data_IF_981408115558
#
_entry.id   IF_981408115558
#
_cell.length_a   1.000
_cell.length_b   1.000
_cell.length_c   1.000
_cell.angle_alpha   90.00
_cell.angle_beta   90.00
_cell.angle_gamma   90.00
#
_symmetry.space_group_name_H-M   'P 1'
#
loop_
_entity.id
_entity.type
_entity.pdbx_description
1 polymer ?
#
# COMPACT_ATOMS: atom_id res chain seq x y z
N UNK A 1 -7.05 -6.07 -33.36
CA UNK A 1 -7.14 -5.12 -32.10
C UNK A 1 -5.89 -4.57 -31.58
N UNK A 2 -6.15 -3.67 -31.69
CA UNK A 2 -4.65 -2.94 -30.82
C UNK A 2 -5.08 -2.81 -29.20
N UNK A 3 -4.57 -3.65 -28.49
CA UNK A 3 -4.23 -3.54 -26.94
C UNK A 3 -3.50 -2.46 -26.77
N UNK A 4 -3.69 -1.00 -25.69
CA UNK A 4 -2.87 -0.35 -25.59
C UNK A 4 -2.14 -0.57 -23.79
N UNK A 5 -0.95 -1.19 -24.82
CA UNK A 5 -0.27 -1.90 -23.39
C UNK A 5 0.57 -0.77 -22.60
N UNK A 6 -0.16 0.33 -22.23
CA UNK A 6 0.04 1.62 -21.11
C UNK A 6 -0.23 1.14 -19.40
N UNK A 7 -1.24 0.30 -19.71
CA UNK A 7 -2.05 -0.34 -18.06
C UNK A 7 -1.80 -1.29 -17.73
N UNK A 8 -0.28 -1.59 -17.67
CA UNK A 8 0.28 -2.47 -16.56
C UNK A 8 1.21 -1.67 -15.39
N UNK A 9 0.17 -0.66 -14.91
CA UNK A 9 0.80 -0.04 -13.92
C UNK A 9 0.09 -0.46 -12.92
N UNK A 10 -0.71 -1.78 -12.37
CA UNK A 10 -1.76 -1.94 -11.09
C UNK A 10 -0.74 -2.21 -10.40
N UNK A 11 -0.60 -1.18 -9.56
CA UNK A 11 -1.13 -1.78 -7.86
C UNK A 11 0.12 -2.55 -7.26
N UNK A 12 1.53 -2.10 -7.43
CA UNK A 12 2.55 -1.99 -6.23
C UNK A 12 2.03 -0.77 -5.33
N UNK A 13 0.88 -1.44 -4.78
CA UNK A 13 0.33 -0.50 -3.35
C UNK A 13 1.92 -0.94 -2.56
N UNK A 14 2.69 -0.15 -2.79
CA UNK A 14 3.96 -0.37 -1.85
C UNK A 14 4.05 -0.55 -0.18
N UNK A 15 3.65 -1.79 0.44
CA UNK A 15 4.88 -2.34 1.41
C UNK A 15 5.80 -2.64 0.94
N UNK A 16 6.15 -0.78 0.08
CA UNK A 16 7.69 -1.13 -0.06
C UNK A 16 9.07 -1.27 0.91
N UNK A 17 9.02 -2.60 1.74
CA UNK A 17 9.90 -2.78 1.46
C UNK A 17 9.95 -4.58 1.05
N UNK A 18 10.18 -3.99 -0.74
CA UNK A 18 11.63 -4.17 -0.53
C UNK A 18 12.24 -5.36 -1.41
N UNK A 19 12.67 -5.66 -2.41
CA UNK A 19 12.58 -6.77 -3.13
C UNK A 19 13.95 -7.57 -2.57
N UNK A 20 14.25 -7.50 -1.45
CA UNK A 20 15.43 -8.42 -0.99
C UNK A 20 14.24 -10.08 0.36
N UNK A 21 13.32 -10.04 0.38
CA UNK A 21 12.80 -10.58 0.95
C UNK A 21 11.76 -11.84 1.34
N UNK A 22 12.33 -12.40 0.03
CA UNK A 22 11.23 -13.99 -0.05
C UNK A 22 12.12 -15.24 0.75
N UNK A 23 13.71 -14.39 1.57
CA UNK A 23 13.85 -15.45 3.04
C UNK A 23 13.58 -14.73 4.43
N UNK A 24 13.19 -13.28 4.13
CA UNK A 24 13.29 -12.25 5.11
C UNK A 24 12.21 -12.16 6.09
N UNK A 25 10.76 -12.39 5.01
CA UNK A 25 9.59 -13.00 5.61
C UNK A 25 9.65 -13.92 6.79
N UNK A 26 10.14 -14.95 6.45
CA UNK A 26 10.25 -16.24 7.06
C UNK A 26 11.26 -16.37 8.51
N UNK A 27 12.27 -14.97 8.56
CA UNK A 27 13.16 -15.01 9.42
C UNK A 27 12.51 -13.99 10.72
N UNK A 28 11.52 -14.45 11.61
CA UNK A 28 11.69 -13.98 12.75
C UNK A 28 10.57 -14.68 13.76
N UNK A 29 10.51 -15.61 13.50
CA UNK A 29 9.84 -16.46 14.73
C UNK A 29 10.23 -16.72 15.99
N UNK A 30 10.57 -15.43 16.24
CA UNK A 30 11.40 -15.35 17.81
C UNK A 30 11.57 -14.18 18.59
N UNK A 31 10.43 -13.15 17.89
CA UNK A 31 10.46 -11.62 18.44
C UNK A 31 9.21 -12.29 19.04
N UNK A 32 8.98 -11.89 20.49
CA UNK A 32 7.51 -11.81 21.03
C UNK A 32 6.54 -11.20 19.71
N UNK A 33 6.27 -11.82 19.48
CA UNK A 33 5.01 -11.35 18.19
C UNK A 33 3.67 -10.20 18.94
N UNK A 34 3.94 -9.07 19.67
CA UNK A 34 3.14 -8.40 20.11
C UNK A 34 2.03 -8.64 19.07
N UNK A 35 0.94 -9.19 19.42
CA UNK A 35 -0.42 -8.84 18.55
C UNK A 35 -0.77 -7.75 18.06
N UNK A 36 -0.94 -7.88 16.77
CA UNK A 36 -1.99 -6.41 16.26
C UNK A 36 -2.70 -5.68 17.19
N UNK A 37 -3.15 -6.34 18.21
CA UNK A 37 -3.72 -5.51 19.07
C UNK A 37 -3.19 -4.89 19.92
N UNK A 38 -1.85 -5.81 20.57
CA UNK A 38 -0.95 -4.66 21.66
C UNK A 38 -0.36 -3.76 20.71
N UNK A 39 -0.33 -4.39 19.70
CA UNK A 39 0.21 -2.78 19.09
C UNK A 39 -0.30 -2.10 18.38
N UNK A 40 -1.56 -2.09 18.77
CA UNK A 40 -2.68 -0.88 18.16
C UNK A 40 -2.64 -0.10 20.06
N UNK A 41 -2.81 -1.11 20.39
CA UNK A 41 -2.95 -0.82 22.22
C UNK A 41 -2.09 0.04 22.92
N UNK A 42 -0.60 -0.27 22.45
CA UNK A 42 0.18 0.58 22.59
C UNK A 42 0.54 2.22 21.93
N UNK A 43 -0.03 2.28 20.83
CA UNK A 43 0.02 2.89 19.59
C UNK A 43 -1.03 4.54 20.55
N UNK A 44 -1.95 3.75 20.15
CA UNK A 44 -3.35 4.43 20.61
C UNK A 44 -3.43 4.84 22.18
N UNK A 45 -2.32 4.17 23.45
CA UNK A 45 -2.59 4.64 24.48
C UNK A 45 -3.86 4.20 25.29
N UNK A 46 -4.18 3.00 24.79
CA UNK A 46 -5.67 2.04 25.26
C UNK A 46 -5.61 1.82 26.54
N UNK A 47 -6.58 2.65 27.35
CA UNK A 47 -7.14 1.89 28.85
C UNK A 47 -7.40 0.35 28.84
N UNK A 48 -6.67 -0.73 29.65
CA UNK A 48 -7.07 -1.74 30.06
C UNK A 48 -8.45 -2.03 29.74
N UNK A 49 -9.53 -1.50 30.11
CA UNK A 49 -11.03 -1.35 30.13
C UNK A 49 -11.35 -1.51 28.66
N UNK A 50 -10.10 -0.45 27.71
CA UNK A 50 -11.01 -0.48 26.15
C UNK A 50 -10.05 -1.53 25.50
N UNK A 51 -8.94 -2.17 26.11
CA UNK A 51 -8.40 -3.41 25.61
C UNK A 51 -9.31 -4.49 25.84
N UNK A 52 -9.86 -4.62 26.66
CA UNK A 52 -10.83 -5.62 27.05
C UNK A 52 -12.29 -5.16 26.61
N UNK A 53 -12.52 -4.36 25.73
CA UNK A 53 -14.00 -4.33 25.32
C UNK A 53 -13.56 -4.62 23.88
N UNK A 54 -12.58 -4.45 23.60
CA UNK A 54 -11.83 -4.82 22.43
C UNK A 54 -11.84 -6.58 21.97
N UNK A 55 -10.99 -6.77 22.60
CA UNK A 55 -10.73 -8.45 22.79
C UNK A 55 -12.04 -9.53 21.81
N UNK A 56 -13.31 -9.19 21.79
CA UNK A 56 -14.52 -9.30 21.19
C UNK A 56 -14.43 -9.40 19.66
N UNK A 57 -14.14 -8.05 19.34
CA UNK A 57 -13.84 -7.07 18.41
C UNK A 57 -12.49 -8.47 17.87
N UNK A 58 -11.57 -8.48 18.48
CA UNK A 58 -10.02 -8.71 17.70
C UNK A 58 -9.98 -10.57 17.66
N UNK A 59 -10.84 -11.13 18.67
CA UNK A 59 -11.34 -12.33 18.64
C UNK A 59 -10.76 -13.47 17.39
N UNK A 60 -11.14 -12.50 16.21
CA UNK A 60 -11.04 -13.58 14.77
C UNK A 60 -10.55 -12.80 13.73
N UNK A 61 -10.21 -11.57 14.25
CA UNK A 61 -9.09 -10.32 13.50
C UNK A 61 -8.28 -10.70 12.86
N UNK A 62 -7.16 -11.25 13.33
CA UNK A 62 -5.90 -11.29 13.64
C UNK A 62 -5.84 -12.95 12.85
N UNK A 63 -6.51 -13.90 13.22
CA UNK A 63 -6.96 -15.07 12.18
C UNK A 63 -7.17 -14.84 10.83
N UNK A 64 -8.33 -14.17 10.53
CA UNK A 64 -8.72 -13.94 9.26
C UNK A 64 -8.07 -12.90 8.48
N UNK A 65 -7.24 -11.81 8.93
CA UNK A 65 -5.93 -11.09 8.65
C UNK A 65 -5.24 -12.40 8.07
N UNK A 66 -4.45 -13.39 8.93
CA UNK A 66 -3.65 -13.91 8.74
C UNK A 66 -4.08 -15.32 7.16
N UNK A 67 -5.59 -15.57 7.19
CA UNK A 67 -5.34 -16.10 6.23
C UNK A 67 -5.73 -15.64 5.08
N UNK A 68 -6.19 -14.20 5.03
CA UNK A 68 -6.08 -13.36 3.80
C UNK A 68 -4.66 -12.52 3.47
N UNK A 69 -3.79 -12.45 4.37
CA UNK A 69 -2.85 -12.82 3.83
C UNK A 69 -1.72 -13.54 2.63
N UNK A 70 -2.06 -14.79 3.82
CA UNK A 70 -1.78 -15.92 3.15
C UNK A 70 -2.44 -16.43 1.39
N UNK A 71 -3.66 -15.89 1.53
CA UNK A 71 -4.63 -15.75 0.52
C UNK A 71 -3.57 -14.93 -0.84
N UNK A 72 -3.47 -13.83 -0.74
CA UNK A 72 -2.73 -13.09 -1.39
C UNK A 72 -1.52 -13.20 -2.21
N UNK A 73 -0.70 -13.98 -0.90
CA UNK A 73 0.76 -14.30 -1.33
C UNK A 73 0.80 -15.37 -1.86
N UNK A 74 -0.08 -16.20 -1.51
CA UNK A 74 -0.67 -17.38 -2.64
C UNK A 74 -0.21 -16.79 -4.21
N UNK A 75 -1.45 -16.10 -4.57
CA UNK A 75 -1.95 -15.38 -5.84
C UNK A 75 -1.14 -14.48 -6.57
N UNK A 76 0.14 -14.05 -5.49
CA UNK A 76 1.16 -13.25 -6.54
C UNK A 76 2.51 -14.07 -6.23
N UNK A 77 2.94 -15.05 -5.89
CA UNK A 77 3.43 -16.04 -6.03
C UNK A 77 3.15 -17.29 -7.68
N UNK A 78 1.74 -17.32 -7.47
CA UNK A 78 1.42 -17.70 -8.84
C UNK A 78 1.70 -16.73 -9.95
N UNK A 79 1.40 -15.50 -9.86
CA UNK A 79 1.29 -14.68 -11.08
C UNK A 79 2.92 -14.52 -11.08
N UNK A 80 3.87 -14.69 -10.17
CA UNK A 80 5.38 -14.83 -10.33
C UNK A 80 5.51 -15.88 -11.29
N UNK A 81 5.05 -16.91 -10.82
CA UNK A 81 5.71 -18.58 -11.41
C UNK A 81 4.91 -18.25 -13.05
N UNK A 82 4.15 -17.38 -13.30
CA UNK A 82 3.65 -16.91 -14.69
C UNK A 82 4.22 -16.30 -15.26
N UNK A 83 5.04 -15.49 -14.97
CA UNK A 83 6.42 -15.01 -15.72
C UNK A 83 7.25 -15.40 -15.75
N UNK A 84 7.73 -15.95 -14.89
CA UNK A 84 8.33 -17.55 -15.88
C UNK A 84 8.27 -18.12 -16.92
N UNK A 85 6.98 -18.46 -17.09
CA UNK A 85 6.53 -19.63 -18.05
C UNK A 85 6.22 -19.24 -19.09
N UNK A 86 7.26 -19.48 -20.31
CA UNK A 86 7.53 -18.53 -21.34
C UNK A 86 5.94 -19.30 -22.04
N UNK A 87 5.23 -20.13 -21.82
CA UNK A 87 4.09 -21.15 -22.47
C UNK A 87 3.06 -20.43 -22.05
N UNK A 88 2.88 -19.52 -20.57
CA UNK A 88 1.72 -18.55 -20.23
C UNK A 88 1.02 -17.98 -21.30
N UNK A 89 -0.11 -17.95 -21.90
CA UNK A 89 -0.69 -16.98 -22.37
C UNK A 89 -0.71 -15.45 -21.84
N UNK A 90 -1.16 -15.11 -22.19
CA UNK A 90 -1.59 -13.03 -21.97
C UNK A 90 -2.87 -13.07 -21.07
N UNK A 91 -3.42 -13.96 -22.20
CA UNK A 91 -5.04 -14.15 -20.86
C UNK A 91 -5.16 -15.16 -19.63
N UNK A 92 -4.02 -15.69 -20.07
CA UNK A 92 -3.91 -16.23 -18.49
C UNK A 92 -3.37 -15.46 -17.19
N UNK A 93 -2.60 -14.49 -17.76
CA UNK A 93 -1.63 -13.51 -17.27
C UNK A 93 -2.26 -12.49 -16.26
N UNK A 94 -3.47 -12.33 -17.21
CA UNK A 94 -4.47 -11.14 -16.83
C UNK A 94 -5.35 -11.70 -16.36
N UNK A 95 -5.69 -13.01 -16.25
CA UNK A 95 -6.86 -13.51 -15.29
C UNK A 95 -5.91 -13.87 -14.22
N UNK A 96 -5.40 -14.11 -13.85
CA UNK A 96 -4.17 -13.97 -12.51
C UNK A 96 -3.90 -12.31 -11.97
N UNK A 97 -3.63 -11.81 -12.89
CA UNK A 97 -3.59 -10.48 -12.21
C UNK A 97 -5.11 -9.83 -11.59
N UNK A 98 -6.37 -10.29 -12.07
CA UNK A 98 -7.74 -9.75 -11.48
C UNK A 98 -7.87 -10.85 -10.41
N UNK A 99 -7.06 -11.91 -10.19
CA UNK A 99 -7.30 -12.78 -8.79
C UNK A 99 -6.61 -12.18 -7.80
N UNK A 100 -5.11 -11.33 -7.75
CA UNK A 100 -4.58 -10.50 -7.15
C UNK A 100 -4.77 -9.51 -6.48
N UNK A 101 -5.85 -8.55 -7.50
CA UNK A 101 -6.52 -7.69 -7.51
C UNK A 101 -7.49 -7.68 -6.56
N UNK A 102 -8.36 -9.09 -7.05
CA UNK A 102 -9.61 -9.30 -5.67
C UNK A 102 -9.25 -9.94 -3.96
N UNK A 103 -8.01 -10.58 -4.39
CA UNK A 103 -7.62 -10.64 -3.13
C UNK A 103 -7.00 -9.52 -2.31
N UNK A 104 -6.28 -8.96 -2.85
CA UNK A 104 -6.29 -7.72 -2.06
C UNK A 104 -7.08 -7.02 -1.49
N UNK A 105 -7.83 -6.49 -2.55
CA UNK A 105 -9.48 -5.77 -2.18
C UNK A 105 -10.22 -6.38 -1.28
N UNK A 106 -10.37 -7.87 -0.94
CA UNK A 106 -10.61 -8.58 0.27
C UNK A 106 -9.95 -7.81 1.92
N UNK A 107 -8.52 -8.37 1.56
CA UNK A 107 -7.82 -7.54 2.70
C UNK A 107 -7.86 -6.42 3.08
N UNK A 108 -8.08 -5.78 2.18
CA UNK A 108 -8.65 -3.95 2.50
C UNK A 108 -9.66 -3.64 3.12
N UNK A 109 -10.93 -4.28 2.31
CA UNK A 109 -12.01 -4.57 3.52
C UNK A 109 -12.50 -4.85 4.64
N UNK A 110 -11.30 -5.88 4.66
CA UNK A 110 -11.55 -6.59 6.21
C UNK A 110 -11.17 -5.73 7.42
N UNK A 111 -9.58 -5.23 6.57
CA UNK A 111 -8.83 -4.14 7.50
C UNK A 111 -9.84 -3.04 7.89
N UNK A 112 -10.37 -2.21 6.82
CA UNK A 112 -11.27 -1.10 6.74
C UNK A 112 -12.68 -1.58 7.63
N UNK A 113 -13.21 -2.33 7.74
CA UNK A 113 -14.34 -3.18 8.67
C UNK A 113 -13.99 -2.98 9.94
N UNK A 114 -12.43 -3.66 10.04
CA UNK A 114 -12.21 -3.60 11.78
C UNK A 114 -11.86 -2.35 12.25
N UNK A 115 -11.08 -1.70 11.49
CA UNK A 115 -10.68 -0.16 12.00
C UNK A 115 -12.22 0.36 12.17
N UNK A 116 -13.44 0.58 11.68
CA UNK A 116 -14.71 0.86 12.10
C UNK A 116 -15.16 0.16 12.99
N UNK A 117 -15.24 -0.70 13.33
CA UNK A 117 -15.53 -1.70 14.25
C UNK A 117 -15.11 -1.33 15.60
N UNK A 118 -13.62 -1.29 15.88
CA UNK A 118 -13.58 -0.61 16.86
C UNK A 118 -13.62 0.80 17.09
N UNK A 119 -14.18 1.64 16.46
CA UNK A 119 -14.31 2.99 16.49
C UNK A 119 -15.25 3.29 18.15
N UNK A 120 -16.26 2.99 17.67
CA UNK A 120 -17.09 3.40 18.85
C UNK A 120 -16.32 2.89 20.69
N UNK A 121 -15.25 2.39 20.01
CA UNK A 121 -14.64 1.97 21.79
C UNK A 121 -13.34 3.07 21.99
N UNK A 122 -13.08 4.11 21.35
CA UNK A 122 -12.36 4.55 21.12
C UNK A 122 -12.77 6.49 21.59
N UNK A 123 -11.78 6.93 22.49
CA UNK A 123 -11.93 8.17 22.85
C UNK A 123 -12.42 9.63 21.22
N UNK A 124 -12.48 10.33 21.64
CA UNK A 124 -12.68 11.57 20.40
C UNK A 124 -10.92 11.58 19.91
N UNK A 125 -9.91 11.95 21.32
CA UNK A 125 -8.66 12.12 20.72
C UNK A 125 -8.11 10.79 19.92
N UNK A 126 -8.34 9.47 20.62
CA UNK A 126 -8.12 8.91 19.75
C UNK A 126 -8.83 8.39 18.29
N UNK A 127 -9.55 8.62 18.39
CA UNK A 127 -10.26 8.07 17.06
C UNK A 127 -9.37 9.99 16.26
N UNK A 128 -9.38 10.62 16.35
CA UNK A 128 -9.22 11.47 15.49
C UNK A 128 -7.27 11.02 15.25
N UNK A 129 -6.46 10.97 15.82
CA UNK A 129 -5.84 10.22 16.09
C UNK A 129 -5.38 8.70 14.94
N UNK A 130 -6.18 8.20 14.98
CA UNK A 130 -6.38 6.67 13.86
C UNK A 130 -6.58 7.27 12.55
N UNK A 131 -7.16 8.01 12.33
CA UNK A 131 -8.03 8.52 11.44
C UNK A 131 -6.65 9.93 10.39
N UNK A 132 -6.40 10.46 11.10
CA UNK A 132 -4.98 11.21 10.47
C UNK A 132 -4.18 10.20 9.96
N UNK A 133 -3.53 9.19 10.62
CA UNK A 133 -3.10 8.20 10.70
C UNK A 133 -3.08 7.53 9.13
N UNK A 134 -4.76 7.13 9.22
CA UNK A 134 -5.49 6.40 7.74
C UNK A 134 -5.22 7.61 6.55
N UNK A 135 -5.46 8.51 6.88
CA UNK A 135 -5.91 9.81 5.89
C UNK A 135 -4.13 9.84 5.43
N UNK A 136 -2.89 9.56 6.23
CA UNK A 136 -1.63 10.26 5.95
C UNK A 136 -1.62 8.83 4.65
N UNK A 137 -1.39 7.56 5.06
CA UNK A 137 -1.11 6.74 4.26
C UNK A 137 -1.87 7.03 2.23
N UNK A 138 -3.17 7.08 3.21
CA UNK A 138 -4.06 6.82 1.61
C UNK A 138 -3.22 8.18 1.19
N UNK A 139 -3.05 9.03 1.10
CA UNK A 139 -2.14 10.20 0.25
C UNK A 139 -0.86 10.06 0.00
N UNK A 140 -0.34 9.04 0.84
CA UNK A 140 1.48 8.61 0.64
C UNK A 140 1.01 7.60 -0.52
N UNK A 141 0.38 7.03 0.06
CA UNK A 141 0.09 5.63 -1.36
C UNK A 141 -0.32 6.32 -2.75
N UNK A 142 -1.17 7.60 -2.38
CA UNK A 142 -1.47 7.72 -3.89
C UNK A 142 -0.65 8.97 -5.03
N UNK A 143 0.08 9.36 -4.19
CA UNK A 143 1.09 10.48 -4.13
C UNK A 143 2.43 10.03 -4.85
N UNK A 144 2.67 8.96 -4.28
CA UNK A 144 4.56 7.75 -5.40
C UNK A 144 3.91 7.78 -6.56
N UNK A 145 2.88 7.66 -6.78
CA UNK A 145 1.97 6.71 -8.43
C UNK A 145 1.97 7.55 -9.48
N UNK A 146 1.69 8.93 -9.22
CA UNK A 146 1.36 10.15 -9.77
C UNK A 146 2.66 10.78 -10.07
N UNK A 147 3.89 10.63 -9.62
CA UNK A 147 4.68 11.60 -9.31
C UNK A 147 5.72 11.47 -10.75
N UNK A 148 5.49 10.13 -10.61
CA UNK A 148 6.79 9.37 -11.76
C UNK A 148 5.97 9.15 -13.27
N UNK A 149 4.85 9.16 -13.09
CA UNK A 149 3.91 9.26 -14.47
C UNK A 149 4.06 10.27 -15.59
N UNK A 150 4.38 11.13 -15.24
CA UNK A 150 3.86 12.94 -16.28
C UNK A 150 5.24 13.71 -16.53
N UNK A 151 6.05 13.34 -16.22
CA UNK A 151 7.46 14.08 -17.02
C UNK A 151 7.70 13.62 -18.41
N UNK A 152 6.42 13.82 -19.08
CA UNK A 152 6.19 14.17 -20.48
C UNK A 152 6.89 15.52 -20.68
N UNK A 153 8.23 15.44 -21.20
CA UNK A 153 8.55 16.26 -22.54
C UNK A 153 7.37 17.16 -22.49
N UNK A 154 8.10 18.54 -22.27
CA UNK A 154 7.39 19.78 -22.51
C UNK A 154 8.01 21.29 -21.54
N UNK A 155 8.78 21.22 -21.77
CA UNK A 155 10.36 22.42 -22.13
C UNK A 155 10.98 22.30 -22.58
N UNK A 156 11.15 22.19 -23.59
CA UNK A 156 12.83 22.43 -24.10
C UNK A 156 13.56 23.47 -23.59
N UNK A 157 14.65 22.80 -22.71
CA UNK A 157 15.40 24.02 -22.63
C UNK A 157 16.69 23.83 -23.70
N UNK A 158 16.01 24.55 -24.59
CA UNK A 158 16.85 25.43 -25.98
C UNK A 158 18.29 25.93 -25.28
N UNK A 159 19.82 25.67 -25.88
CA UNK A 159 20.75 26.21 -25.18
C UNK A 159 20.91 27.72 -26.52
N UNK A 160 20.29 28.62 -25.72
CA UNK A 160 20.56 30.02 -26.02
C UNK A 160 19.59 31.30 -25.22
N UNK A 161 21.07 31.56 -24.90
CA UNK A 161 21.01 33.39 -25.25
C UNK A 161 20.54 33.56 -24.03
N UNK A 162 20.78 34.14 -22.70
CA UNK A 162 20.55 35.47 -21.92
C UNK A 162 22.21 36.49 -22.14
N UNK A 163 21.97 36.95 -23.70
CA UNK A 163 23.10 37.77 -23.85
C UNK A 163 22.90 39.16 -22.55
N UNK A 164 24.21 39.51 -21.86
CA UNK A 164 24.37 40.61 -21.37
C UNK A 164 23.86 41.83 -21.82
N UNK A 165 23.30 42.65 -21.78
CA UNK A 165 22.91 43.82 -22.54
C UNK A 165 22.49 45.14 -21.43
N UNK A 166 23.55 45.37 -20.93
CA UNK A 166 23.57 46.82 -20.13
C UNK A 166 23.65 48.02 -21.70
N UNK A 167 22.46 48.54 -21.44
CA UNK A 167 22.36 49.47 -22.24
C UNK A 167 22.32 50.96 -21.47
N UNK A 168 23.43 51.93 -21.05
CA UNK A 168 23.80 52.83 -20.38
C UNK A 168 23.60 53.36 -21.66
N UNK A 169 22.35 54.78 -21.79
CA UNK A 169 22.59 55.61 -22.50
C UNK A 169 22.56 57.38 -21.69
N UNK A 170 23.40 58.55 -22.23
CA UNK A 170 23.07 59.59 -21.80
C UNK A 170 22.85 60.27 -23.61
N UNK A 171 22.61 61.41 -23.38
CA UNK A 171 22.66 62.43 -25.12
C UNK A 171 23.39 63.09 -25.41
#
# INVERSE_FOLDING_TARGET
MKVNLKLLAVATIGVSGGLIAAGAWQSNANRTEMSAHEALGAWLLLSPRQMESLAEVDADFDAQRATLEAELARERERLATMFEDMSASDEDIQGQVEKVIVAHDKLERHIAGYLLAIRPHLTDAQRATLFIRCARGVREAGGYRWRHGAAGAGAGRGPGGRRSGRGHGPP
#
